data_IF_831538146556
#
_entry.id   IF_831538146556
#
_cell.length_a   1.000
_cell.length_b   1.000
_cell.length_c   1.000
_cell.angle_alpha   90.00
_cell.angle_beta   90.00
_cell.angle_gamma   90.00
#
_symmetry.space_group_name_H-M   'P 1'
#
loop_
_entity.id
_entity.type
_entity.pdbx_description
1 polymer ?
#
# COMPACT_ATOMS: atom_id res chain seq x y z
N UNK A 1 -4.16 8.68 2.29
CA UNK A 1 -4.22 10.28 1.53
C UNK A 1 -3.17 10.60 1.32
N UNK A 2 -2.59 10.50 0.05
CA UNK A 2 -1.43 10.92 0.02
C UNK A 2 -0.98 12.76 0.51
N UNK A 3 0.07 12.79 0.72
CA UNK A 3 -0.01 14.43 0.70
C UNK A 3 0.59 15.21 -0.74
N UNK A 4 0.72 16.42 -0.50
CA UNK A 4 1.61 17.10 -1.71
C UNK A 4 2.87 16.31 -2.26
N UNK A 5 3.54 16.49 -1.19
CA UNK A 5 5.16 16.04 -1.32
C UNK A 5 4.82 14.68 -1.88
N UNK A 6 3.92 13.80 -2.04
CA UNK A 6 3.74 12.10 -2.27
C UNK A 6 3.11 12.32 -3.48
N UNK A 7 2.50 13.29 -3.85
CA UNK A 7 1.86 13.42 -5.12
C UNK A 7 2.89 14.01 -5.83
N UNK A 8 4.05 15.28 -5.73
CA UNK A 8 5.10 15.43 -6.54
C UNK A 8 5.52 14.34 -6.53
N UNK A 9 6.09 13.87 -5.95
CA UNK A 9 7.23 12.45 -6.23
C UNK A 9 6.83 11.22 -6.43
N UNK A 10 5.21 10.74 -6.96
CA UNK A 10 4.75 10.18 -7.71
C UNK A 10 4.63 10.97 -9.21
N UNK A 11 4.41 11.80 -9.48
CA UNK A 11 4.50 12.75 -11.07
C UNK A 11 6.03 12.07 -11.16
N UNK A 12 7.09 12.87 -10.72
CA UNK A 12 8.29 12.45 -10.95
C UNK A 12 8.65 11.33 -11.56
N UNK A 13 8.53 10.05 -10.33
CA UNK A 13 8.85 9.14 -10.81
C UNK A 13 8.47 8.45 -11.99
N UNK A 14 6.94 8.80 -12.50
CA UNK A 14 6.27 8.63 -13.34
C UNK A 14 6.68 8.87 -14.38
N UNK A 15 7.35 10.16 -14.90
CA UNK A 15 7.87 10.80 -15.85
C UNK A 15 9.61 9.99 -15.81
N UNK A 16 10.27 9.47 -14.88
CA UNK A 16 11.42 8.83 -14.75
C UNK A 16 11.13 7.75 -15.41
N UNK A 17 9.90 6.72 -15.50
CA UNK A 17 9.67 5.78 -15.32
C UNK A 17 9.57 6.08 -17.37
N UNK A 18 8.58 6.99 -17.60
CA UNK A 18 8.24 6.90 -19.04
C UNK A 18 9.43 7.59 -19.93
N UNK A 19 10.30 8.40 -19.06
CA UNK A 19 11.68 8.47 -20.32
C UNK A 19 12.70 7.55 -20.16
N UNK A 20 12.78 6.62 -19.29
CA UNK A 20 13.66 5.13 -19.43
C UNK A 20 13.20 4.54 -20.66
N UNK A 21 11.97 4.34 -20.39
CA UNK A 21 11.40 3.37 -21.76
C UNK A 21 11.21 4.32 -23.13
N UNK A 22 11.55 5.37 -23.12
CA UNK A 22 11.81 6.23 -24.24
C UNK A 22 10.76 6.85 -24.60
N UNK A 23 9.45 6.49 -24.13
CA UNK A 23 7.98 7.44 -24.57
C UNK A 23 7.99 8.63 -24.48
N UNK A 24 7.52 9.26 -24.72
CA UNK A 24 7.45 11.33 -25.57
C UNK A 24 6.02 11.37 -24.58
N UNK A 25 5.04 10.94 -24.28
CA UNK A 25 3.92 10.77 -23.35
C UNK A 25 3.79 10.15 -22.12
N UNK A 26 3.87 10.32 -20.95
CA UNK A 26 3.09 9.68 -19.78
C UNK A 26 2.10 8.84 -19.88
N UNK A 27 1.83 7.83 -19.77
CA UNK A 27 0.66 6.70 -19.75
C UNK A 27 0.26 6.65 -18.20
N UNK A 28 -0.98 6.13 -18.32
CA UNK A 28 -1.61 5.56 -17.31
C UNK A 28 -0.50 4.05 -16.62
N UNK A 29 -0.44 3.83 -16.82
CA UNK A 29 0.71 2.35 -16.46
C UNK A 29 2.33 3.35 -16.40
N UNK A 30 2.43 4.32 -16.49
CA UNK A 30 3.84 4.98 -16.03
C UNK A 30 3.49 5.39 -14.67
N UNK A 31 2.10 5.88 -14.37
CA UNK A 31 1.95 6.26 -12.49
C UNK A 31 1.73 5.17 -12.25
N UNK A 32 0.94 3.76 -12.67
CA UNK A 32 0.49 2.63 -11.71
C UNK A 32 2.23 2.23 -11.15
N UNK A 33 2.71 2.14 -12.46
CA UNK A 33 4.54 1.74 -11.73
C UNK A 33 5.14 2.61 -10.84
N UNK A 34 4.59 4.09 -10.76
CA UNK A 34 5.19 4.77 -9.75
C UNK A 34 4.58 4.80 -8.38
N UNK A 35 3.34 4.79 -8.84
CA UNK A 35 2.57 4.39 -7.64
C UNK A 35 3.41 3.57 -6.67
N UNK A 36 3.31 2.44 -7.22
CA UNK A 36 4.01 0.76 -6.77
C UNK A 36 5.21 1.62 -6.14
N UNK A 37 6.31 2.07 -6.74
CA UNK A 37 7.62 1.95 -6.63
C UNK A 37 7.58 3.03 -5.16
N UNK A 38 6.83 4.06 -5.37
CA UNK A 38 6.59 5.12 -3.74
C UNK A 38 6.26 4.26 -2.80
N UNK A 39 5.43 3.18 -3.41
CA UNK A 39 4.79 2.35 -1.86
C UNK A 39 4.92 1.50 -1.45
N UNK A 40 5.86 0.35 -2.48
CA UNK A 40 6.95 -0.89 -1.87
C UNK A 40 8.37 -0.79 -2.73
N UNK A 41 8.66 0.20 -2.82
CA UNK A 41 9.97 -0.07 -3.28
C UNK A 41 10.35 -0.11 -5.05
N UNK A 42 11.38 -0.23 -5.47
CA UNK A 42 11.46 -0.79 -6.71
C UNK A 42 11.90 -2.10 -6.40
N UNK A 43 11.03 -2.49 -8.66
CA UNK A 43 10.97 -3.78 -8.36
C UNK A 43 12.70 -4.76 -9.26
N UNK A 44 12.51 -5.63 -8.56
CA UNK A 44 14.42 -6.24 -8.82
C UNK A 44 13.99 -6.92 -9.86
N UNK A 45 14.66 -6.45 -10.82
CA UNK A 45 14.56 -7.48 -12.55
C UNK A 45 15.82 -8.69 -12.27
N UNK A 46 16.26 -9.08 -11.36
CA UNK A 46 16.87 -10.02 -11.09
C UNK A 46 16.07 -10.98 -10.67
N UNK A 47 15.54 -12.04 -11.21
CA UNK A 47 14.70 -13.16 -10.70
C UNK A 47 16.28 -14.06 -9.66
N UNK A 48 15.74 -13.68 -8.91
CA UNK A 48 16.58 -13.93 -7.48
C UNK A 48 16.08 -14.89 -6.31
N UNK A 49 14.52 -15.48 -6.69
CA UNK A 49 13.91 -16.26 -5.99
C UNK A 49 14.26 -17.91 -6.59
N UNK A 50 13.96 -18.52 -5.75
CA UNK A 50 14.30 -20.33 -5.73
C UNK A 50 12.55 -20.74 -6.01
N UNK A 51 12.44 -21.34 -6.87
CA UNK A 51 11.53 -21.81 -7.49
C UNK A 51 10.21 -22.16 -6.31
N UNK A 52 10.80 -22.85 -5.14
CA UNK A 52 10.61 -23.41 -4.15
C UNK A 52 9.77 -22.10 -2.76
N UNK A 53 10.62 -21.07 -3.16
CA UNK A 53 10.46 -19.87 -2.38
C UNK A 53 9.33 -19.12 -2.74
N UNK A 54 9.66 -19.05 -4.23
CA UNK A 54 8.41 -18.21 -5.21
C UNK A 54 7.09 -19.22 -5.16
N UNK A 55 7.26 -20.34 -5.05
CA UNK A 55 5.54 -21.13 -4.38
C UNK A 55 4.76 -20.99 -3.41
N UNK A 56 5.95 -20.86 -2.15
CA UNK A 56 5.45 -20.04 -1.08
C UNK A 56 5.02 -19.39 -0.68
N UNK A 57 5.48 -17.78 -1.52
CA UNK A 57 5.47 -16.98 -1.59
C UNK A 57 3.84 -16.53 -2.29
N UNK A 58 3.62 -17.49 -3.40
CA UNK A 58 2.77 -17.23 -4.41
C UNK A 58 1.22 -17.69 -3.64
N UNK A 59 1.13 -18.80 -2.69
CA UNK A 59 0.29 -19.37 -1.42
C UNK A 59 0.33 -18.31 -0.20
N UNK A 60 1.32 -17.64 -0.14
CA UNK A 60 1.16 -16.81 0.87
C UNK A 60 0.33 -15.25 0.58
N UNK A 61 0.75 -15.02 -0.40
CA UNK A 61 -0.12 -13.95 -1.08
C UNK A 61 -1.46 -13.99 -1.58
N UNK A 62 -1.91 -15.28 -1.89
CA UNK A 62 -3.23 -15.97 -2.73
C UNK A 62 -4.17 -15.69 -1.10
N UNK A 63 -3.33 -16.43 0.03
CA UNK A 63 -3.62 -16.55 1.13
C UNK A 63 -4.72 -15.50 1.65
N UNK A 64 -3.75 -14.54 1.62
CA UNK A 64 -4.61 -12.60 2.11
C UNK A 64 -5.51 -12.77 1.41
N UNK A 65 -5.43 -12.38 0.06
CA UNK A 65 -6.20 -12.06 -1.32
C UNK A 65 -7.49 -12.81 -1.26
N UNK A 66 -7.71 -14.29 -0.91
CA UNK A 66 -8.59 -15.34 -0.56
C UNK A 66 -9.64 -14.67 0.59
N UNK A 67 -8.93 -14.39 1.86
CA UNK A 67 -9.46 -14.23 2.94
C UNK A 67 -9.68 -12.71 3.10
N UNK A 68 -9.20 -11.88 2.10
CA UNK A 68 -9.85 -10.76 1.96
C UNK A 68 -11.56 -10.43 1.43
N UNK A 69 -10.65 -11.22 0.22
CA UNK A 69 -12.32 -11.42 -0.58
C UNK A 69 -13.65 -11.85 -0.03
N UNK A 70 -13.57 -12.77 0.90
CA UNK A 70 -14.45 -13.56 1.67
C UNK A 70 -15.17 -13.28 2.87
N UNK A 71 -14.43 -12.26 3.67
CA UNK A 71 -14.80 -11.51 5.07
C UNK A 71 -15.86 -10.86 4.69
N UNK A 72 -16.53 -9.85 5.18
CA UNK A 72 -17.48 -9.11 5.03
C UNK A 72 -16.96 -7.38 4.88
N UNK A 73 -16.10 -6.85 5.61
CA UNK A 73 -16.19 -6.04 6.36
C UNK A 73 -14.25 -5.26 5.73
N UNK A 74 -13.94 -6.73 5.10
CA UNK A 74 -12.14 -6.28 4.91
C UNK A 74 -12.50 -5.59 3.41
N UNK A 75 -10.78 -5.31 3.35
CA UNK A 75 -11.11 -3.95 2.18
C UNK A 75 -10.91 -5.13 0.67
N UNK A 76 -11.64 -4.73 -0.40
CA UNK A 76 -11.02 -5.76 -1.77
C UNK A 76 -9.51 -4.75 -2.23
N UNK A 77 -8.89 -6.64 -2.12
CA UNK A 77 -7.79 -6.70 -3.42
C UNK A 77 -7.83 -6.10 -4.37
N UNK A 78 -6.78 -5.23 -4.76
CA UNK A 78 -6.87 -4.63 -5.93
C UNK A 78 -5.84 -4.71 -6.67
N UNK A 79 -4.60 -5.66 -6.43
CA UNK A 79 -3.41 -6.39 -6.88
C UNK A 79 -2.80 -7.09 -5.95
N UNK A 80 -2.19 -7.87 -6.65
CA UNK A 80 -1.48 -9.07 -5.44
C UNK A 80 -0.24 -9.10 -6.63
N UNK A 81 0.82 -9.53 -6.25
CA UNK A 81 2.25 -9.12 -7.35
C UNK A 81 3.11 -10.13 -6.11
N UNK A 82 3.95 -11.11 -6.74
CA UNK A 82 5.02 -11.77 -6.26
C UNK A 82 6.73 -11.54 -6.89
N UNK A 83 6.59 -10.47 -7.37
CA UNK A 83 7.92 -9.99 -7.89
C UNK A 83 8.20 -9.23 -6.88
N UNK A 84 9.55 -9.95 -6.51
CA UNK A 84 10.38 -9.05 -5.42
C UNK A 84 10.73 -7.58 -5.14
N UNK A 85 10.63 -6.76 -4.60
CA UNK A 85 11.52 -5.76 -4.56
C UNK A 85 12.30 -4.98 -3.67
N UNK A 86 12.94 -3.87 -3.27
CA UNK A 86 14.22 -3.55 -2.80
C UNK A 86 13.92 -3.49 -1.61
N UNK A 87 12.88 -3.51 -0.60
CA UNK A 87 11.96 -3.73 0.67
C UNK A 87 11.89 -5.34 1.04
N UNK A 88 12.16 -5.55 2.35
CA UNK A 88 12.00 -6.74 2.57
C UNK A 88 10.76 -8.06 2.72
N UNK A 89 9.94 -7.67 1.31
CA UNK A 89 8.75 -7.80 1.06
C UNK A 89 9.23 -8.57 -0.46
N UNK A 90 8.85 -9.98 0.05
CA UNK A 90 8.76 -10.67 -1.35
C UNK A 90 7.74 -11.47 -2.16
N UNK A 91 6.30 -10.63 -1.73
CA UNK A 91 5.56 -10.16 -2.38
C UNK A 91 4.75 -9.00 -1.91
N UNK A 92 3.44 -8.94 -2.13
CA UNK A 92 2.49 -7.86 -1.59
C UNK A 92 1.30 -8.02 -2.42
N UNK A 93 -0.03 -7.81 -1.32
CA UNK A 93 -1.21 -7.19 -1.87
C UNK A 93 -1.51 -5.75 -1.73
N UNK A 94 -2.16 -5.25 -2.38
CA UNK A 94 -2.62 -3.67 -2.60
C UNK A 94 -3.95 -3.84 -2.24
N UNK A 95 -4.69 -3.20 -1.39
CA UNK A 95 -5.93 -3.28 -0.82
C UNK A 95 -6.66 -1.56 -1.61
N UNK A 96 -8.00 -1.53 -1.60
CA UNK A 96 -9.06 -0.71 -1.14
C UNK A 96 -8.85 0.41 0.03
N UNK A 97 -8.39 1.33 -0.15
CA UNK A 97 -8.54 2.09 1.26
C UNK A 97 -10.03 2.43 1.79
N UNK A 98 -9.83 2.07 3.37
CA UNK A 98 -11.40 1.94 3.73
C UNK A 98 -11.51 3.79 4.23
N UNK A 99 -12.38 4.22 3.77
CA UNK A 99 -12.76 5.62 4.03
C UNK A 99 -14.02 5.75 4.94
N UNK A 100 -13.20 5.50 5.90
CA UNK A 100 -14.01 5.01 7.31
C UNK A 100 -13.66 5.31 8.59
N UNK A 101 -13.94 6.87 9.42
CA UNK A 101 -13.61 7.22 10.16
C UNK A 101 -13.46 5.99 12.02
N UNK A 102 -14.63 5.72 11.74
CA UNK A 102 -15.41 4.79 13.07
C UNK A 102 -15.36 3.08 12.31
N UNK A 103 -14.44 2.78 13.39
CA UNK A 103 -14.27 1.33 13.17
C UNK A 103 -14.71 0.39 14.27
N UNK A 104 -15.95 -0.85 13.67
CA UNK A 104 -16.39 -1.73 15.03
C UNK A 104 -15.54 -3.08 15.41
N UNK A 105 -15.98 -3.17 16.22
CA UNK A 105 -14.90 -4.56 16.49
C UNK A 105 -14.72 -5.81 15.35
N UNK A 106 -16.05 -5.74 15.13
CA UNK A 106 -16.22 -7.33 13.67
C UNK A 106 -15.07 -6.85 12.86
N UNK A 107 -15.04 -5.37 12.53
CA UNK A 107 -13.83 -5.04 11.66
C UNK A 107 -12.47 -5.61 11.72
N UNK A 108 -12.04 -5.08 12.70
CA UNK A 108 -10.52 -5.39 13.50
C UNK A 108 -10.39 -6.72 13.50
N UNK A 109 -11.73 -7.72 13.98
CA UNK A 109 -11.61 -9.22 14.07
C UNK A 109 -11.48 -9.83 12.78
N UNK A 110 -12.05 -9.27 11.58
CA UNK A 110 -11.40 -9.47 10.32
C UNK A 110 -10.37 -9.16 9.63
N UNK A 111 -9.99 -7.86 10.01
CA UNK A 111 -8.10 -7.13 9.68
C UNK A 111 -7.38 -8.34 10.06
N UNK A 112 -7.54 -8.75 11.40
CA UNK A 112 -6.45 -9.81 12.04
C UNK A 112 -6.67 -10.98 11.28
N UNK A 113 -8.06 -11.83 10.55
CA UNK A 113 -7.98 -12.88 9.47
C UNK A 113 -7.18 -12.58 8.62
N UNK A 114 -7.11 -11.72 7.71
CA UNK A 114 -6.25 -11.31 6.72
C UNK A 114 -4.93 -11.10 7.32
N UNK A 115 -4.34 -10.27 7.87
CA UNK A 115 -3.36 -10.94 8.64
C UNK A 115 -2.65 -11.99 8.71
N UNK A 116 -3.48 -12.95 9.68
CA UNK A 116 -3.29 -14.27 9.43
C UNK A 116 -3.13 -15.39 8.45
N UNK A 117 -3.56 -15.08 7.45
CA UNK A 117 -4.04 -15.40 6.16
C UNK A 117 -2.86 -15.98 5.59
N UNK A 118 -1.69 -15.44 5.24
CA UNK A 118 -0.74 -15.96 4.56
C UNK A 118 -0.05 -17.00 5.34
N UNK A 119 0.08 -16.68 6.56
CA UNK A 119 0.99 -18.20 7.95
C UNK A 119 -0.30 -19.09 7.96
N UNK A 120 -1.75 -19.07 7.56
CA UNK A 120 -2.68 -20.27 7.46
C UNK A 120 -2.24 -20.99 6.55
N UNK A 121 -2.24 -20.29 5.00
CA UNK A 121 -2.05 -20.39 4.24
C UNK A 121 -1.01 -21.73 3.72
N UNK A 122 0.24 -21.30 4.63
CA UNK A 122 1.30 -22.15 4.13
C UNK A 122 1.17 -22.94 5.23
N UNK A 123 0.42 -22.94 6.28
CA UNK A 123 0.59 -24.24 6.93
C UNK A 123 -0.73 -25.52 6.49
N UNK A 124 -1.84 -25.01 6.06
CA UNK A 124 -2.42 -25.92 5.00
C UNK A 124 -2.15 -26.25 3.60
N UNK A 125 -1.40 -25.62 3.03
CA UNK A 125 -0.57 -26.39 1.63
C UNK A 125 1.19 -27.19 2.05
N UNK A 126 1.83 -26.47 2.97
CA UNK A 126 3.07 -26.85 2.86
C UNK A 126 3.36 -27.53 4.39
N UNK A 127 2.31 -27.82 5.38
CA UNK A 127 2.47 -27.84 6.53
C UNK A 127 3.70 -27.99 7.47
N UNK A 128 4.00 -26.64 6.99
CA UNK A 128 5.45 -25.40 7.79
C UNK A 128 5.37 -24.57 7.60
N UNK A 129 6.07 -23.47 8.76
CA UNK A 129 5.83 -21.99 8.33
C UNK A 129 7.22 -21.35 7.92
N UNK A 130 7.51 -20.46 7.44
CA UNK A 130 8.18 -19.64 6.94
C UNK A 130 8.25 -18.85 7.96
N UNK A 131 9.45 -17.72 8.06
CA UNK A 131 9.95 -16.35 8.47
C UNK A 131 9.04 -14.92 7.87
N UNK A 132 8.66 -15.65 6.90
CA UNK A 132 7.71 -14.40 5.41
C UNK A 132 6.78 -13.54 6.23
N UNK A 133 5.66 -14.52 7.59
CA UNK A 133 4.65 -13.74 8.18
C UNK A 133 5.21 -12.92 9.18
N UNK A 134 6.69 -12.30 9.55
CA UNK A 134 6.88 -12.30 10.45
C UNK A 134 6.27 -10.85 10.57
N UNK A 135 6.13 -9.40 9.66
CA UNK A 135 5.57 -8.33 9.81
C UNK A 135 4.03 -8.89 9.79
N UNK A 136 2.90 -9.45 9.01
CA UNK A 136 1.81 -9.91 9.57
C UNK A 136 1.69 -10.05 10.88
N UNK A 137 2.47 -10.96 11.53
CA UNK A 137 2.27 -10.93 13.12
C UNK A 137 2.87 -9.78 14.00
N UNK A 138 3.75 -9.11 13.55
CA UNK A 138 4.12 -7.79 14.17
C UNK A 138 2.65 -6.53 14.13
N UNK A 139 1.94 -6.57 12.36
CA UNK A 139 1.08 -5.88 12.58
C UNK A 139 -0.93 -6.47 13.72
N UNK A 140 -0.81 -7.91 13.14
CA UNK A 140 -1.93 -8.67 13.98
C UNK A 140 -1.31 -8.15 15.52
N UNK A 141 -0.22 -8.79 16.09
CA UNK A 141 -0.30 -8.06 17.20
C UNK A 141 -0.56 -6.94 17.97
N UNK A 142 0.03 -6.17 17.46
CA UNK A 142 -0.30 -4.41 17.38
C UNK A 142 -1.47 -3.62 17.47
N UNK A 143 -2.48 -4.36 16.81
CA UNK A 143 -3.69 -4.75 16.54
C UNK A 143 -4.54 -5.13 17.92
N UNK A 144 -4.42 -6.48 17.90
CA UNK A 144 -4.68 -7.16 19.09
C UNK A 144 -4.79 -6.41 20.45
N UNK A 145 -3.41 -5.79 20.52
CA UNK A 145 -2.95 -4.85 21.65
C UNK A 145 -3.81 -3.40 21.85
N UNK A 146 -4.28 -3.12 20.86
CA UNK A 146 -4.89 -1.81 20.27
C UNK A 146 -6.58 -1.81 21.22
N UNK A 147 -7.17 -3.11 20.42
CA UNK A 147 -8.28 -3.36 20.89
C UNK A 147 -8.69 -3.42 22.11
N UNK A 148 -7.54 -4.46 22.70
CA UNK A 148 -7.80 -4.14 24.41
C UNK A 148 -7.43 -3.07 24.98
N UNK A 149 -6.20 -2.69 24.69
CA UNK A 149 -5.56 -1.48 25.49
C UNK A 149 -6.39 -0.01 25.24
N UNK A 150 -6.44 0.49 24.07
CA UNK A 150 -7.02 1.68 23.49
C UNK A 150 -8.41 1.79 23.35
N UNK A 151 -8.87 1.08 22.74
CA UNK A 151 -10.73 1.12 21.91
C UNK A 151 -11.32 0.72 23.34
N UNK A 152 -10.77 -0.41 24.33
CA UNK A 152 -11.51 -1.09 24.80
C UNK A 152 -12.49 -1.93 24.81
N UNK A 153 -12.19 -2.85 23.89
CA UNK A 153 -13.04 -4.27 23.08
C UNK A 153 -13.08 -5.44 23.73
N UNK A 154 -12.00 -5.14 25.18
CA UNK A 154 -12.00 -6.57 26.03
C UNK A 154 -13.35 -6.42 26.70
N UNK A 155 -14.28 -7.19 27.38
CA UNK A 155 -15.06 -7.49 28.27
C UNK A 155 -14.41 -7.53 29.49
N UNK A 156 -13.70 -8.44 29.56
CA UNK A 156 -12.37 -8.86 31.13
C UNK A 156 -11.71 -7.54 31.07
N UNK A 157 -11.17 -6.92 30.37
CA UNK A 157 -10.08 -5.95 30.88
C UNK A 157 -11.25 -4.74 31.03
N UNK A 158 -12.69 -4.34 30.25
CA UNK A 158 -13.67 -3.30 30.50
C UNK A 158 -13.12 -1.90 29.71
N UNK A 159 -13.75 -0.95 29.73
CA UNK A 159 -14.27 0.61 29.35
C UNK A 159 -12.70 1.49 29.64
N UNK A 160 -11.82 1.03 29.66
CA UNK A 160 -10.43 1.46 30.26
C UNK A 160 -9.33 1.33 29.13
N UNK A 161 -8.70 3.03 29.21
CA UNK A 161 -7.85 3.05 27.90
C UNK A 161 -6.39 3.52 28.31
N UNK A 162 -5.35 2.74 27.83
CA UNK A 162 -4.13 3.14 27.85
C UNK A 162 -3.21 3.37 26.52
N UNK A 163 -3.43 4.64 25.94
CA UNK A 163 -2.80 4.89 24.68
C UNK A 163 -1.60 4.49 25.11
N UNK A 164 -0.67 4.68 23.88
CA UNK A 164 0.75 4.98 23.52
C UNK A 164 0.92 5.93 23.87
N UNK A 165 2.03 6.30 24.44
CA UNK A 165 2.79 7.66 24.64
C UNK A 165 3.68 7.85 23.14
N UNK A 166 2.89 8.44 22.53
CA UNK A 166 3.47 9.24 20.74
C UNK A 166 4.91 10.12 20.91
N UNK A 167 4.35 10.85 22.01
CA UNK A 167 5.23 11.98 22.60
C UNK A 167 6.97 11.48 23.36
N UNK A 168 6.63 10.44 24.17
CA UNK A 168 8.02 10.08 24.71
C UNK A 168 7.90 8.73 24.69
N UNK A 169 8.48 7.65 23.54
CA UNK A 169 8.92 5.99 23.43
C UNK A 169 9.96 5.75 24.41
N UNK A 170 10.28 6.59 24.96
CA UNK A 170 11.11 5.96 26.00
C UNK A 170 10.49 5.84 27.18
N UNK A 171 9.09 5.93 27.88
CA UNK A 171 8.57 5.99 28.74
C UNK A 171 8.19 4.18 28.92
N UNK A 172 7.53 3.86 27.21
CA UNK A 172 7.62 2.22 27.42
C UNK A 172 8.96 1.68 27.71
N UNK A 173 10.04 1.89 27.37
CA UNK A 173 11.45 1.25 27.48
C UNK A 173 11.81 1.77 29.33
N UNK A 174 11.76 2.48 29.67
CA UNK A 174 11.79 2.58 31.11
C UNK A 174 10.52 2.00 32.01
N UNK A 175 9.57 1.38 31.09
CA UNK A 175 9.13 0.16 32.26
C UNK A 175 7.97 0.86 32.95
N UNK A 176 7.47 2.04 32.90
CA UNK A 176 6.65 2.39 34.33
C UNK A 176 5.28 2.63 33.34
N UNK A 177 4.61 1.07 33.51
CA UNK A 177 3.19 0.93 32.83
C UNK A 177 2.00 1.29 33.82
N UNK A 178 1.40 2.21 33.27
CA UNK A 178 0.33 2.46 34.33
C UNK A 178 -0.77 1.73 34.92
N UNK A 179 0.06 0.42 34.77
CA UNK A 179 -1.11 -0.52 34.88
C UNK A 179 -0.65 -1.99 36.13
N UNK A 180 -1.12 -2.55 36.93
CA UNK A 180 -0.33 -3.40 37.64
C UNK A 180 0.24 -4.81 36.45
N UNK A 181 0.94 -5.55 36.99
CA UNK A 181 1.67 -7.07 36.47
C UNK A 181 0.39 -8.20 36.01
N UNK A 182 -0.94 -7.64 37.35
CA UNK A 182 -1.67 -8.83 37.02
C UNK A 182 -2.97 -8.34 35.91
N UNK A 183 -2.75 -7.01 35.95
CA UNK A 183 -3.77 -6.62 34.42
C UNK A 183 -2.95 -6.35 32.90
N UNK A 184 -1.85 -6.40 32.89
CA UNK A 184 -0.38 -6.82 31.86
C UNK A 184 -1.45 -8.26 31.62
N UNK A 185 -1.09 -9.09 32.29
CA UNK A 185 -1.17 -10.44 31.92
C UNK A 185 -2.54 -11.17 31.52
N UNK A 186 -3.51 -10.30 31.92
CA UNK A 186 -4.81 -10.20 31.59
C UNK A 186 -4.99 -9.89 30.36
N UNK A 187 -4.26 -9.14 29.77
CA UNK A 187 -4.49 -8.26 27.88
C UNK A 187 -3.68 -9.50 27.66
N UNK A 188 -2.44 -9.90 27.62
CA UNK A 188 -1.55 -10.33 27.14
C UNK A 188 -2.41 -11.50 26.86
N UNK A 189 -3.44 -12.24 27.61
CA UNK A 189 -4.08 -14.19 27.36
C UNK A 189 -5.04 -13.30 26.76
N UNK A 190 -5.52 -12.46 26.84
CA UNK A 190 -7.06 -12.03 26.03
C UNK A 190 -6.22 -11.60 24.66
N UNK A 191 -5.49 -11.15 24.38
CA UNK A 191 -4.53 -10.67 22.94
C UNK A 191 -4.08 -11.82 22.25
N UNK A 192 -3.70 -13.01 23.24
CA UNK A 192 -3.35 -14.53 22.50
C UNK A 192 -4.80 -15.27 22.17
N UNK A 193 -5.52 -15.13 23.07
CA UNK A 193 -7.23 -15.99 22.53
C UNK A 193 -7.88 -15.13 21.44
N UNK A 194 -7.70 -13.50 21.28
CA UNK A 194 -8.11 -13.11 20.17
C UNK A 194 -7.55 -13.62 18.82
N UNK A 195 -6.08 -13.50 18.53
CA UNK A 195 -5.51 -14.40 17.59
C UNK A 195 -6.09 -15.80 17.37
N UNK A 196 -5.28 -16.25 18.53
CA UNK A 196 -5.97 -17.85 17.95
C UNK A 196 -7.61 -17.73 17.80
N UNK A 197 -8.34 -17.17 17.63
CA UNK A 197 -9.72 -17.12 17.42
C UNK A 197 -9.73 -16.74 15.85
N UNK A 198 -8.77 -15.67 15.79
CA UNK A 198 -8.58 -14.95 14.36
C UNK A 198 -7.82 -16.12 13.45
N UNK A 199 -6.84 -17.03 13.93
CA UNK A 199 -6.56 -18.29 13.03
C UNK A 199 -7.25 -19.11 12.94
N UNK A 200 -8.08 -19.55 13.88
CA UNK A 200 -9.01 -20.93 13.89
C UNK A 200 -9.91 -20.46 12.80
N UNK A 201 -10.89 -19.20 12.36
CA UNK A 201 -11.55 -18.47 11.92
C UNK A 201 -10.92 -18.95 10.25
N UNK A 202 -9.65 -18.01 10.41
CA UNK A 202 -9.35 -18.53 8.66
C UNK A 202 -8.72 -19.20 8.50
N UNK A 203 -8.55 -20.72 9.28
CA UNK A 203 -8.53 -21.97 8.89
C UNK A 203 -9.62 -22.78 7.90
N UNK A 204 -10.57 -22.89 9.38
CA UNK A 204 -11.56 -22.68 8.60
C UNK A 204 -12.60 -22.52 7.07
N UNK A 205 -12.02 -21.27 7.32
CA UNK A 205 -12.76 -20.53 5.74
C UNK A 205 -12.17 -20.95 4.81
N UNK A 206 -10.58 -20.79 4.57
CA UNK A 206 -9.79 -21.45 4.08
C UNK A 206 -9.66 -22.85 3.75
N UNK A 207 -10.03 -23.52 4.77
CA UNK A 207 -10.01 -25.23 4.53
C UNK A 207 -11.41 -25.42 3.66
N UNK A 208 -12.34 -24.39 3.58
CA UNK A 208 -13.55 -24.69 3.03
C UNK A 208 -13.45 -24.25 1.38
N UNK A 209 -12.61 -23.19 1.39
CA UNK A 209 -12.55 -22.11 -0.21
C UNK A 209 -11.01 -23.17 -0.75
N UNK A 210 -10.06 -24.31 -0.13
CA UNK A 210 -9.03 -24.44 -0.53
C UNK A 210 -8.79 -24.14 -2.28
N UNK A 211 -9.70 -25.25 -3.04
CA UNK A 211 -9.63 -24.75 -4.08
C UNK A 211 -9.80 -23.68 -4.86
N UNK A 212 -10.15 -22.66 -4.44
CA UNK A 212 -10.28 -21.06 -4.86
C UNK A 212 -8.58 -20.91 -4.66
N UNK A 213 -7.99 -20.74 -3.44
CA UNK A 213 -6.87 -20.86 -3.12
C UNK A 213 -5.81 -21.54 -3.95
N UNK A 214 -6.06 -22.66 -4.26
CA UNK A 214 -5.51 -23.19 -5.53
C UNK A 214 -5.09 -22.59 -6.84
N UNK A 215 -6.27 -22.31 -7.45
CA UNK A 215 -6.60 -21.46 -8.43
C UNK A 215 -5.65 -20.28 -8.33
N UNK A 216 -6.07 -19.43 -7.75
CA UNK A 216 -5.49 -18.29 -7.30
C UNK A 216 -3.84 -18.10 -7.30
N UNK A 217 -3.21 -19.31 -6.94
CA UNK A 217 -1.42 -19.60 -6.42
C UNK A 217 -1.12 -20.18 -7.76
N UNK A 218 -1.67 -20.86 -8.01
CA UNK A 218 -1.12 -21.51 -9.51
C UNK A 218 -1.72 -20.28 -10.62
N UNK A 219 -1.87 -19.20 -10.66
CA UNK A 219 -2.27 -18.27 -11.58
C UNK A 219 -1.36 -17.20 -11.58
N UNK A 220 -1.33 -16.83 -10.13
CA UNK A 220 0.36 -15.86 -9.28
C UNK A 220 1.64 -16.99 -9.88
N UNK A 221 1.94 -17.65 -10.15
CA UNK A 221 3.19 -18.17 -10.35
C UNK A 221 2.89 -17.93 -11.92
N UNK A 222 1.94 -18.26 -12.97
CA UNK A 222 1.89 -17.86 -14.14
C UNK A 222 2.47 -16.82 -14.52
N UNK A 223 1.61 -15.62 -13.90
CA UNK A 223 1.70 -13.81 -14.05
C UNK A 223 2.15 -12.94 -13.30
N UNK A 224 2.45 -13.96 -12.37
CA UNK A 224 3.57 -12.97 -11.36
C UNK A 224 2.67 -11.94 -10.58
N UNK A 225 1.29 -11.69 -11.04
CA UNK A 225 0.95 -10.25 -10.85
C UNK A 225 -0.34 -10.36 -11.16
N UNK A 226 -1.49 -10.25 -10.07
CA UNK A 226 -2.76 -10.35 -10.75
C UNK A 226 -3.54 -8.97 -10.24
N UNK A 227 -4.97 -8.11 -11.13
CA UNK A 227 -5.54 -7.26 -10.84
C UNK A 227 -6.62 -7.90 -9.94
N UNK A 228 -7.79 -6.72 -9.90
CA UNK A 228 -8.58 -7.13 -9.43
C UNK A 228 -9.31 -7.92 -10.31
N UNK A 229 -9.46 -7.27 -11.37
CA UNK A 229 -10.26 -8.41 -12.78
C UNK A 229 -10.25 -9.78 -13.15
N UNK A 230 -8.62 -10.22 -12.67
CA UNK A 230 -8.35 -11.32 -12.81
C UNK A 230 -9.08 -12.09 -11.50
N UNK A 231 -8.70 -11.65 -10.55
CA UNK A 231 -9.74 -12.17 -9.48
C UNK A 231 -10.82 -12.37 -9.73
N UNK A 232 -11.61 -11.54 -9.81
CA UNK A 232 -13.13 -11.96 -9.78
C UNK A 232 -13.12 -12.79 -11.38
N UNK A 233 -12.34 -13.26 -12.20
CA UNK A 233 -12.10 -13.58 -13.41
C UNK A 233 -12.26 -15.03 -12.62
N UNK A 234 -11.71 -15.69 -11.44
CA UNK A 234 -10.57 -16.38 -11.21
C UNK A 234 -11.55 -17.50 -9.92
N UNK A 235 -12.31 -16.26 -9.07
CA UNK A 235 -13.20 -16.94 -7.85
C UNK A 235 -14.26 -16.46 -7.49
N UNK A 236 -14.83 -15.63 -9.13
CA UNK A 236 -16.16 -15.68 -9.01
C UNK A 236 -16.59 -13.86 -8.52
N UNK A 237 -17.57 -13.44 -8.69
CA UNK A 237 -17.92 -12.22 -7.67
C UNK A 237 -17.69 -12.24 -6.20
N UNK A 238 -17.44 -11.08 -5.59
CA UNK A 238 -17.32 -11.28 -4.30
C UNK A 238 -18.44 -11.51 -3.53
N UNK A 239 -18.91 -12.41 -2.53
CA UNK A 239 -19.97 -12.49 -1.86
C UNK A 239 -21.11 -11.43 -1.20
N UNK A 240 -19.99 -10.29 -1.14
CA UNK A 240 -20.50 -8.59 -0.63
C UNK A 240 -19.79 -7.92 -1.60
N UNK A 241 -21.42 -7.79 -2.02
CA UNK A 241 -21.64 -7.17 -3.16
C UNK A 241 -21.16 -5.11 -3.42
N UNK A 242 -21.92 -5.20 -2.03
CA UNK A 242 -21.61 -3.88 -1.50
C UNK A 242 -20.27 -3.33 -0.78
N UNK A 243 -19.20 -4.25 -0.71
CA UNK A 243 -17.42 -3.89 -0.30
C UNK A 243 -16.99 -3.03 -0.91
N UNK A 244 -17.55 -1.28 0.10
CA UNK A 244 -16.90 -0.31 -0.56
C UNK A 244 -16.45 -0.03 -1.95
N UNK A 245 -17.31 0.20 -2.41
CA UNK A 245 -17.81 1.16 -4.13
C UNK A 245 -16.92 1.89 -3.86
N UNK A 246 -15.30 2.67 -3.63
CA UNK A 246 -14.98 3.09 -4.03
C UNK A 246 -15.35 3.45 -5.53
N UNK A 247 -16.78 4.05 -6.28
CA UNK A 247 -16.47 4.26 -7.80
C UNK A 247 -15.16 4.62 -7.79
N UNK A 248 -14.43 3.52 -8.86
CA UNK A 248 -13.27 3.92 -9.54
C UNK A 248 -14.22 4.85 -10.48
N UNK A 249 -14.20 5.85 -10.51
CA UNK A 249 -14.58 6.82 -11.43
C UNK A 249 -14.48 5.99 -13.02
N UNK A 250 -15.47 5.60 -13.38
CA UNK A 250 -15.13 5.14 -14.97
C UNK A 250 -15.09 6.70 -15.19
N UNK A 251 -13.90 6.93 -15.80
CA UNK A 251 -13.40 8.08 -16.99
C UNK A 251 -13.76 6.97 -17.91
N UNK A 252 -15.40 7.20 -18.24
CA UNK A 252 -15.79 6.51 -19.46
C UNK A 252 -16.10 8.19 -20.44
N UNK A 253 -15.56 8.54 -21.27
CA UNK A 253 -16.09 9.08 -22.57
C UNK A 253 -16.34 10.09 -22.43
N UNK A 254 -16.24 11.83 -21.80
CA UNK A 254 -16.55 12.73 -22.80
C UNK A 254 -15.56 13.74 -22.58
N UNK A 255 -14.44 13.34 -23.19
CA UNK A 255 -13.61 14.78 -23.13
C UNK A 255 -13.63 14.53 -25.03
N UNK A 256 -14.77 15.38 -25.32
CA UNK A 256 -15.13 16.23 -26.20
C UNK A 256 -13.85 17.19 -26.99
N UNK A 257 -13.03 16.53 -27.68
CA UNK A 257 -11.93 16.97 -28.55
C UNK A 257 -12.13 18.20 -28.96
N UNK A 258 -11.55 19.41 -28.07
CA UNK A 258 -11.37 21.06 -28.79
C UNK A 258 -10.73 20.40 -30.00
N UNK A 259 -11.21 21.32 -31.08
CA UNK A 259 -10.84 21.24 -32.27
C UNK A 259 -9.52 22.25 -32.68
N UNK A 260 -8.38 21.26 -33.30
CA UNK A 260 -7.14 22.01 -33.40
C UNK A 260 -7.22 23.57 -33.74
N UNK A 261 -7.04 24.28 -32.72
CA UNK A 261 -6.78 26.12 -32.86
C UNK A 261 -5.70 26.36 -34.60
N UNK A 262 -6.00 27.34 -35.12
CA UNK A 262 -5.21 27.32 -36.06
C UNK A 262 -4.27 28.32 -36.00
N UNK A 263 -3.28 28.08 -36.21
CA UNK A 263 -1.89 29.00 -35.88
C UNK A 263 -2.10 30.08 -36.98
N UNK A 264 -2.04 31.39 -36.77
CA UNK A 264 -1.89 32.19 -38.20
C UNK A 264 -0.39 32.49 -38.52
N UNK A 265 -0.40 32.60 -39.87
CA UNK A 265 0.97 32.53 -39.79
C UNK A 265 1.51 33.36 -40.06
N UNK A 266 2.86 33.38 -39.55
CA UNK A 266 3.83 34.57 -39.54
C UNK A 266 3.84 35.43 -40.81
N UNK A 267 4.09 36.96 -41.01
CA UNK A 267 4.57 37.63 -42.17
C UNK A 267 6.10 37.53 -41.63
N UNK A 268 6.91 37.33 -42.96
CA UNK A 268 8.26 37.77 -43.39
C UNK A 268 7.97 39.65 -44.10
N UNK A 269 9.65 39.86 -43.64
CA UNK A 269 9.94 40.91 -43.87
C UNK A 269 9.59 42.17 -45.58
N UNK A 270 9.65 43.43 -44.86
CA UNK A 270 10.47 44.47 -45.91
C UNK A 270 10.22 45.37 -45.52
N UNK A 271 11.24 46.90 -45.13
CA UNK A 271 12.70 46.95 -45.25
C UNK A 271 12.59 48.49 -45.21
N UNK A 272 14.08 48.53 -44.35
CA UNK A 272 14.39 50.06 -44.73
C UNK A 272 14.97 51.40 -44.12
N UNK A 273 15.98 51.42 -43.66
CA UNK A 273 16.28 52.88 -43.46
C UNK A 273 16.74 53.75 -42.08
N UNK A 274 17.71 53.97 -41.73
CA UNK A 274 18.01 55.62 -41.04
C UNK A 274 18.70 55.82 -39.64
N UNK A 275 20.22 55.88 -39.64
CA UNK A 275 20.67 56.81 -38.73
C UNK A 275 20.39 57.02 -37.29
N UNK A 276 21.58 57.23 -36.53
CA UNK A 276 22.18 58.16 -35.57
C UNK A 276 22.56 57.40 -34.17
N UNK A 277 23.69 57.45 -34.12
CA UNK A 277 25.13 58.50 -33.31
C UNK A 277 24.72 58.99 -32.09
N UNK A 278 25.19 58.90 -31.04
CA UNK A 278 26.73 58.52 -30.70
C UNK A 278 26.93 58.58 -29.30
N UNK A 279 28.00 58.26 -28.90
CA UNK A 279 29.28 58.72 -27.74
C UNK A 279 28.11 58.25 -26.41
N UNK A 280 29.21 58.24 -25.04
CA UNK A 280 30.21 58.73 -24.46
C UNK A 280 30.67 57.36 -23.55
N UNK A 281 31.63 57.46 -22.52
CA UNK A 281 32.47 56.00 -21.98
C UNK A 281 32.06 57.06 -20.62
N UNK A 282 33.07 56.51 -19.64
CA UNK A 282 33.26 55.81 -18.15
C UNK A 282 33.77 56.37 -17.11
N UNK A 283 34.32 56.05 -16.08
CA UNK A 283 33.45 55.66 -14.99
C UNK A 283 34.54 56.12 -13.57
N UNK A 284 33.73 56.17 -12.51
CA UNK A 284 34.55 56.21 -11.01
C UNK A 284 33.82 55.67 -9.51
N UNK A 285 34.07 54.70 -9.06
CA UNK A 285 34.97 54.92 -8.22
C UNK A 285 33.99 54.22 -7.10
N UNK A 286 34.61 53.48 -6.42
CA UNK A 286 35.15 53.12 -4.88
C UNK A 286 34.34 53.57 -4.01
N UNK A 287 33.49 52.75 -2.87
CA UNK A 287 34.20 52.22 -1.22
C UNK A 287 33.83 50.72 -0.99
N UNK A 288 34.16 49.98 -0.43
CA UNK A 288 34.56 49.59 0.83
C UNK A 288 33.72 49.87 1.93
N UNK A 289 33.13 49.00 3.08
CA UNK A 289 33.98 47.84 3.79
C UNK A 289 33.19 46.53 4.32
N UNK A 290 33.49 45.48 4.78
CA UNK A 290 33.47 45.01 6.12
C UNK A 290 32.34 45.20 7.25
N UNK A 291 31.58 44.25 7.44
CA UNK A 291 32.02 43.48 8.61
C UNK A 291 31.23 42.76 9.03
N UNK A 292 31.57 41.44 9.95
CA UNK A 292 30.74 40.10 10.19
C UNK A 292 29.83 40.53 11.32
N UNK A 293 28.77 39.87 11.40
CA UNK A 293 28.95 38.77 13.11
C UNK A 293 27.78 37.91 12.71
#
# INVERSE_FOLDING_TARGET
MYIGADLANICNEAALHAAREGKKVIERNDFEIAVERVVAGAAKKANTMAPTEKHAVAYHESGHVLIGWLLKTTCLPLKVTIVPRTGPALGFAQYMPKDKKLLHEEEFDEDLCVMLAGRVAEQIVFNKISTGAQDDLKRATKLAYAQIKQYGMSKTIGLISFPADQQNPRNDDFGVKPYSKRLQRMMDEEAQQRLANAFKRTEKLMTENRAKLDILAEELLKHETLNYDDIVRLIGPSPYPNKQKMDIIEWSDTVSTPKPSTVPPTPESLGGTGKGTAGEGPPSERKNTHFTS
#
